data_IF_217561181221
#
_entry.id   IF_217561181221
#
_cell.length_a   1.000
_cell.length_b   1.000
_cell.length_c   1.000
_cell.angle_alpha   90.00
_cell.angle_beta   90.00
_cell.angle_gamma   90.00
#
_symmetry.space_group_name_H-M   'P 1'
#
loop_
_entity.id
_entity.type
_entity.pdbx_description
1 polymer ?
#
# COMPACT_ATOMS: atom_id res chain seq x y z
N UNK A 1 32.02 19.29 -31.91
CA UNK A 1 32.52 17.57 -31.14
C UNK A 1 31.65 17.58 -29.55
N UNK A 2 30.88 16.78 -29.20
CA UNK A 2 30.36 16.86 -28.20
C UNK A 2 30.77 17.34 -26.98
N UNK A 3 30.01 18.07 -25.69
CA UNK A 3 29.74 18.15 -24.16
C UNK A 3 28.84 16.86 -23.65
N UNK A 4 29.38 16.07 -23.27
CA UNK A 4 28.79 15.44 -22.64
C UNK A 4 28.83 15.97 -20.84
N UNK A 5 27.55 16.45 -20.72
CA UNK A 5 27.21 16.50 -19.14
C UNK A 5 26.77 15.51 -18.61
N UNK A 6 27.64 14.86 -17.73
CA UNK A 6 27.51 13.63 -16.22
C UNK A 6 26.79 14.30 -15.32
N UNK A 7 25.41 14.10 -14.70
CA UNK A 7 24.77 14.50 -13.68
C UNK A 7 24.72 13.15 -13.12
N UNK A 8 26.13 13.48 -11.84
CA UNK A 8 26.35 12.11 -10.81
C UNK A 8 25.50 12.59 -9.72
N UNK A 9 24.71 11.86 -9.10
CA UNK A 9 24.11 11.19 -7.86
C UNK A 9 24.51 12.12 -7.03
N UNK A 10 23.76 12.94 -5.94
CA UNK A 10 24.02 13.43 -4.63
C UNK A 10 23.24 12.01 -3.71
N UNK A 11 23.80 11.45 -3.17
CA UNK A 11 23.62 10.62 -2.19
C UNK A 11 24.63 10.45 -1.06
N UNK A 12 24.53 11.59 0.38
CA UNK A 12 25.56 11.33 1.42
C UNK A 12 24.81 11.95 2.53
N UNK A 13 24.19 10.50 3.12
CA UNK A 13 24.56 10.09 4.74
C UNK A 13 24.10 11.46 5.55
N UNK A 14 22.95 11.29 6.15
CA UNK A 14 22.42 11.43 7.08
C UNK A 14 22.95 10.57 8.62
N UNK A 15 23.66 10.87 9.61
CA UNK A 15 24.45 10.48 10.61
C UNK A 15 24.33 11.17 11.63
N UNK A 16 23.55 11.20 12.58
CA UNK A 16 23.50 11.30 14.02
C UNK A 16 23.92 13.00 15.08
N UNK A 17 22.58 12.95 15.62
CA UNK A 17 22.61 13.62 16.84
C UNK A 17 21.14 13.37 17.63
N UNK A 18 21.04 12.47 18.44
CA UNK A 18 20.46 12.68 19.24
C UNK A 18 20.60 12.49 20.95
N UNK A 19 19.87 13.81 21.30
CA UNK A 19 20.32 14.13 22.47
C UNK A 19 19.04 13.82 23.76
N UNK A 20 18.99 13.43 24.57
CA UNK A 20 17.77 13.10 25.51
C UNK A 20 17.65 14.23 26.35
N UNK A 21 16.15 14.09 26.00
CA UNK A 21 15.44 14.78 26.90
C UNK A 21 14.70 13.70 27.46
N UNK A 22 14.89 13.43 29.24
CA UNK A 22 14.55 13.11 29.90
C UNK A 22 13.31 13.65 30.62
N UNK A 23 12.53 13.39 30.72
CA UNK A 23 11.26 13.89 30.96
C UNK A 23 10.55 13.01 32.41
N UNK A 24 10.86 13.39 33.66
CA UNK A 24 10.19 12.47 34.50
C UNK A 24 9.01 12.47 34.47
N UNK A 25 7.84 11.98 33.82
CA UNK A 25 6.53 12.31 33.98
C UNK A 25 5.62 11.04 34.72
N UNK A 26 5.06 11.45 35.62
CA UNK A 26 4.37 10.76 36.97
C UNK A 26 3.15 10.43 36.22
N UNK A 27 2.89 9.37 35.08
CA UNK A 27 1.79 8.88 34.45
C UNK A 27 0.99 7.96 35.28
N UNK A 28 -0.22 8.81 35.49
CA UNK A 28 -0.96 7.84 36.04
C UNK A 28 -1.67 7.05 35.04
N UNK A 29 -1.34 5.67 34.93
CA UNK A 29 -1.55 4.87 33.80
C UNK A 29 -3.13 4.16 34.33
N UNK A 30 -3.72 4.74 33.54
CA UNK A 30 -4.94 3.90 32.87
C UNK A 30 -4.36 2.80 32.23
N UNK A 31 -5.26 2.05 32.90
CA UNK A 31 -4.49 0.45 32.36
C UNK A 31 -5.24 -0.31 31.15
N UNK A 32 -5.06 1.22 30.04
CA UNK A 32 -5.33 0.33 28.68
C UNK A 32 -4.07 -0.59 28.10
N UNK A 33 -4.32 -1.99 28.65
CA UNK A 33 -3.79 -2.91 28.50
C UNK A 33 -3.09 -2.91 26.67
N UNK A 34 -2.26 -2.70 26.44
CA UNK A 34 -2.23 -2.70 24.90
C UNK A 34 -1.80 -4.42 24.93
N UNK A 35 -3.00 -5.17 24.72
CA UNK A 35 -3.12 -6.70 23.99
C UNK A 35 -2.23 -6.45 23.18
N UNK A 36 -1.78 -7.23 22.77
CA UNK A 36 -0.61 -7.70 21.86
C UNK A 36 -1.53 -7.53 20.46
N UNK A 37 -0.84 -8.13 19.50
CA UNK A 37 -1.08 -7.95 18.13
C UNK A 37 -2.65 -9.36 18.25
N UNK A 38 -3.77 -9.23 17.96
CA UNK A 38 -5.15 -9.09 17.80
C UNK A 38 -4.60 -10.32 16.97
N UNK A 39 -5.33 -11.58 17.15
CA UNK A 39 -5.76 -13.25 16.56
C UNK A 39 -6.01 -13.17 15.34
N UNK A 40 -5.73 -14.00 14.10
CA UNK A 40 -6.69 -14.04 12.95
C UNK A 40 -7.81 -14.50 13.82
N UNK A 41 -8.76 -14.12 12.88
CA UNK A 41 -10.59 -14.00 13.20
C UNK A 41 -11.43 -13.64 14.79
N UNK A 42 -10.81 -12.83 14.72
CA UNK A 42 -10.80 -11.77 15.93
C UNK A 42 -11.83 -10.73 15.42
N UNK A 43 -12.51 -10.65 16.57
CA UNK A 43 -13.95 -8.90 15.90
C UNK A 43 -13.13 -7.97 15.92
N UNK A 44 -11.83 -7.87 16.63
CA UNK A 44 -10.87 -6.26 16.22
C UNK A 44 -10.02 -6.66 15.40
N UNK A 45 -9.34 -7.98 14.72
CA UNK A 45 -8.71 -7.89 13.85
C UNK A 45 -8.39 -6.97 12.58
N UNK A 46 -7.55 -5.98 12.70
CA UNK A 46 -7.26 -5.09 11.92
C UNK A 46 -6.57 -5.71 10.64
N UNK A 47 -7.32 -5.25 9.10
CA UNK A 47 -6.50 -5.10 8.21
C UNK A 47 -6.10 -3.71 7.74
N UNK A 48 -5.19 -3.52 7.73
CA UNK A 48 -4.33 -2.00 7.31
C UNK A 48 -3.05 -2.43 6.97
N UNK A 49 -2.68 -1.31 5.82
CA UNK A 49 -1.51 -1.18 5.07
C UNK A 49 -0.58 -0.18 5.61
N UNK A 50 0.14 -0.59 6.58
CA UNK A 50 0.96 0.80 6.78
C UNK A 50 1.44 2.07 5.58
N UNK A 51 1.82 1.50 4.59
CA UNK A 51 1.83 2.29 3.62
C UNK A 51 1.60 2.16 2.13
N UNK A 52 1.30 2.53 1.05
CA UNK A 52 0.96 2.79 0.51
C UNK A 52 1.81 3.58 -0.82
N UNK A 53 2.73 3.28 -1.74
CA UNK A 53 3.96 4.38 -2.42
C UNK A 53 3.82 3.88 -3.94
N UNK A 54 4.13 4.98 -4.40
CA UNK A 54 4.07 4.78 -6.11
C UNK A 54 4.86 5.20 -6.98
N UNK A 55 5.85 4.38 -7.45
CA UNK A 55 6.68 4.60 -8.85
C UNK A 55 6.66 6.49 -9.31
N UNK A 56 5.29 6.41 -9.88
CA UNK A 56 4.68 7.71 -10.37
C UNK A 56 3.38 8.03 -10.12
N UNK A 57 3.42 9.65 -10.70
CA UNK A 57 1.80 10.08 -9.92
C UNK A 57 1.91 10.51 -8.70
N UNK A 58 0.40 11.29 -8.39
CA UNK A 58 0.63 11.54 -7.32
C UNK A 58 -0.96 10.77 -6.94
N UNK A 59 -0.82 10.64 -5.45
CA UNK A 59 -2.21 10.29 -4.85
C UNK A 59 -2.92 10.90 -4.13
N UNK A 60 -4.19 11.26 -4.66
CA UNK A 60 -5.47 12.09 -3.93
C UNK A 60 -6.32 11.25 -3.29
N UNK A 61 -6.98 11.36 -2.03
CA UNK A 61 -5.90 11.79 -0.71
C UNK A 61 -4.80 11.05 -0.90
N UNK A 62 -4.00 11.89 0.51
CA UNK A 62 -2.80 11.28 0.70
C UNK A 62 -3.12 10.25 1.84
N UNK A 63 -2.39 9.14 1.43
CA UNK A 63 -2.57 8.11 2.20
C UNK A 63 -2.67 7.59 3.81
N UNK A 64 -3.64 7.54 4.26
CA UNK A 64 -3.75 7.70 5.62
C UNK A 64 -3.53 6.05 6.52
N UNK A 65 -4.20 5.32 5.68
CA UNK A 65 -4.50 3.28 5.93
C UNK A 65 -5.61 3.11 6.46
N UNK A 66 -6.57 4.01 6.12
CA UNK A 66 -8.32 3.96 6.99
C UNK A 66 -9.45 4.18 5.44
N UNK A 67 -8.53 4.99 4.28
CA UNK A 67 -9.38 5.18 3.10
C UNK A 67 -9.53 3.70 2.62
N UNK A 68 -10.97 4.04 1.51
CA UNK A 68 -10.77 2.97 0.49
C UNK A 68 -10.75 3.07 -0.98
N UNK A 69 -11.10 4.57 -1.25
CA UNK A 69 -10.76 5.16 -2.87
C UNK A 69 -10.06 5.87 -2.92
N UNK A 70 -8.97 6.17 -3.53
CA UNK A 70 -7.82 6.97 -4.30
C UNK A 70 -7.81 7.05 -5.38
N UNK A 71 -7.24 8.39 -6.00
CA UNK A 71 -6.87 8.47 -7.30
C UNK A 71 -5.78 8.98 -7.27
N UNK A 72 -4.77 8.11 -8.19
CA UNK A 72 -3.80 8.60 -8.49
C UNK A 72 -3.31 9.04 -9.94
N UNK A 73 -3.05 10.23 -10.04
CA UNK A 73 -2.59 11.22 -11.12
C UNK A 73 -1.33 10.96 -11.77
N UNK A 74 -1.27 10.33 -13.22
CA UNK A 74 -0.18 10.15 -13.48
C UNK A 74 0.06 11.18 -14.82
N UNK A 75 0.85 12.41 -14.91
CA UNK A 75 1.36 13.63 -14.63
C UNK A 75 1.63 13.00 -16.64
N UNK A 76 3.14 11.89 -16.29
CA UNK A 76 4.01 11.43 -17.89
C UNK A 76 2.72 10.30 -18.53
N UNK A 77 1.99 11.22 -20.03
CA UNK A 77 1.53 10.16 -20.47
C UNK A 77 2.21 9.16 -21.32
N UNK A 78 4.06 9.09 -21.04
CA UNK A 78 4.10 8.07 -21.43
C UNK A 78 5.08 7.06 -20.92
N UNK A 79 4.33 6.86 -19.48
CA UNK A 79 4.27 5.79 -18.60
C UNK A 79 3.47 4.53 -19.03
N UNK A 80 4.11 3.43 -19.69
CA UNK A 80 3.63 2.41 -19.57
C UNK A 80 3.49 1.37 -18.76
N UNK A 81 3.53 1.85 -17.12
CA UNK A 81 3.44 0.65 -16.26
C UNK A 81 4.48 1.62 -15.10
N UNK A 82 3.48 1.37 -14.09
CA UNK A 82 4.44 2.01 -13.52
C UNK A 82 4.46 0.86 -11.34
N UNK A 83 4.99 1.00 -10.31
CA UNK A 83 5.01 -0.21 -9.41
C UNK A 83 4.75 0.52 -8.24
N UNK A 84 3.25 -0.27 -7.86
CA UNK A 84 3.00 -0.21 -6.07
C UNK A 84 4.02 -0.42 -6.02
N UNK A 85 4.05 -0.14 -4.25
CA UNK A 85 4.78 -0.94 -3.32
C UNK A 85 4.03 -0.40 -2.03
N UNK A 86 3.46 -1.59 -1.58
CA UNK A 86 2.81 -1.73 -0.54
C UNK A 86 3.85 -2.33 0.88
N UNK A 87 2.94 -2.17 2.31
CA UNK A 87 3.50 -2.28 3.22
C UNK A 87 3.16 -2.79 4.09
N UNK A 88 2.49 -3.69 4.92
CA UNK A 88 1.59 -4.05 5.69
C UNK A 88 1.93 -3.65 7.03
N UNK A 89 1.60 -2.86 8.14
CA UNK A 89 1.56 -2.74 9.12
C UNK A 89 1.59 -3.62 10.39
N UNK A 90 2.60 -4.46 10.24
CA UNK A 90 3.30 -5.66 10.94
C UNK A 90 2.57 -5.17 13.04
N UNK A 91 2.87 -4.44 13.50
CA UNK A 91 2.09 -3.58 15.00
C UNK A 91 0.51 -4.57 15.27
N UNK A 92 -0.18 -4.75 14.04
CA UNK A 92 -1.92 -5.38 14.19
C UNK A 92 -1.88 -7.02 13.76
N UNK A 93 -0.34 -7.36 13.20
CA UNK A 93 -0.49 -8.87 12.25
C UNK A 93 0.39 -9.80 13.29
N UNK A 94 -0.32 -10.87 13.26
CA UNK A 94 0.80 -11.81 13.81
C UNK A 94 1.47 -12.58 12.69
N UNK A 95 3.28 -12.34 13.35
CA UNK A 95 3.56 -12.85 11.65
C UNK A 95 3.61 -14.53 11.64
N UNK A 96 3.26 -15.08 12.38
CA UNK A 96 3.01 -16.45 11.95
C UNK A 96 1.66 -16.81 10.91
N UNK A 97 0.95 -15.75 11.18
CA UNK A 97 -0.49 -15.77 10.54
C UNK A 97 -0.90 -14.37 9.73
N UNK A 98 0.37 -13.90 8.74
CA UNK A 98 -0.04 -12.89 8.12
C UNK A 98 -1.18 -12.89 6.88
N UNK A 99 -1.99 -11.71 6.54
CA UNK A 99 -3.27 -11.17 5.71
C UNK A 99 -2.49 -11.81 4.23
N UNK A 100 -3.45 -12.45 4.29
CA UNK A 100 -3.79 -12.55 1.87
C UNK A 100 -3.94 -11.39 1.46
N UNK A 101 -2.76 -11.07 0.68
CA UNK A 101 -3.41 -9.70 -0.07
C UNK A 101 -3.04 -10.27 -1.63
N UNK A 102 -4.67 -9.48 -2.15
CA UNK A 102 -4.83 -9.64 -3.54
C UNK A 102 -4.80 -8.19 -4.36
N UNK A 103 -4.24 -8.37 -5.60
CA UNK A 103 -3.81 -7.38 -6.34
C UNK A 103 -4.93 -7.58 -8.17
N UNK A 104 -5.97 -6.85 -8.34
CA UNK A 104 -6.53 -6.67 -9.68
C UNK A 104 -6.85 -8.74 -9.43
N UNK A 105 -7.45 -8.85 -8.33
CA UNK A 105 -7.79 -10.69 -8.69
C UNK A 105 -6.40 -11.31 -8.40
N UNK A 106 -5.28 -11.01 -8.53
CA UNK A 106 -4.12 -12.21 -8.43
C UNK A 106 -3.38 -12.09 -6.81
N UNK A 107 -3.85 -13.32 -6.24
CA UNK A 107 -2.96 -13.53 -5.09
C UNK A 107 -1.63 -12.50 -4.70
N UNK A 108 -0.93 -12.29 -4.23
CA UNK A 108 0.51 -11.73 -4.10
C UNK A 108 1.15 -12.75 -2.16
N UNK A 109 2.73 -13.23 -2.55
CA UNK A 109 2.66 -14.07 -1.71
C UNK A 109 3.53 -13.15 -0.43
N UNK A 110 3.17 -13.00 0.80
CA UNK A 110 3.57 -11.98 1.22
C UNK A 110 4.75 -12.33 2.36
N UNK A 111 5.59 -12.05 2.36
CA UNK A 111 6.75 -11.78 3.42
C UNK A 111 6.57 -10.72 4.38
N UNK A 112 7.07 -11.11 5.78
CA UNK A 112 7.02 -9.97 6.51
C UNK A 112 8.20 -9.41 6.78
N UNK A 113 9.37 -9.94 5.85
CA UNK A 113 10.62 -9.37 5.88
C UNK A 113 10.70 -8.64 4.17
N UNK A 114 9.70 -8.40 3.40
CA UNK A 114 10.07 -8.05 1.84
C UNK A 114 8.63 -6.90 1.72
N UNK A 115 9.33 -5.78 1.37
CA UNK A 115 8.14 -5.02 0.70
C UNK A 115 7.78 -5.85 -0.51
N UNK A 116 5.87 -5.78 -0.17
CA UNK A 116 5.23 -6.33 -1.47
C UNK A 116 5.46 -5.26 -2.62
N UNK A 117 5.40 -5.58 -3.96
CA UNK A 117 6.35 -4.46 -4.80
C UNK A 117 5.59 -5.25 -6.20
N UNK A 118 4.27 -4.31 -6.62
CA UNK A 118 3.48 -4.64 -7.28
C UNK A 118 3.47 -3.86 -8.85
N UNK A 119 4.14 -4.62 -10.36
CA UNK A 119 4.08 -3.93 -11.31
C UNK A 119 2.59 -3.49 -12.04
N UNK A 120 2.09 -2.54 -11.98
CA UNK A 120 0.71 -2.13 -13.15
C UNK A 120 1.12 -1.89 -14.26
N UNK A 121 0.91 -2.34 -15.25
CA UNK A 121 0.44 -2.03 -16.99
C UNK A 121 -0.17 -1.09 -17.06
N UNK A 122 -0.10 -0.14 -17.51
CA UNK A 122 -0.95 1.01 -18.62
C UNK A 122 -1.64 0.93 -19.15
N UNK A 123 -2.67 0.71 -20.07
CA UNK A 123 -2.84 0.57 -21.26
C UNK A 123 -2.31 1.76 -22.38
N UNK A 124 -1.53 1.75 -23.10
CA UNK A 124 -0.96 2.21 -24.29
C UNK A 124 -2.38 2.36 -25.47
N UNK A 125 -3.50 3.34 -24.95
CA UNK A 125 -4.62 3.90 -25.60
C UNK A 125 -4.27 5.28 -26.23
N UNK A 126 -4.78 5.70 -27.47
CA UNK A 126 -4.50 6.87 -28.07
C UNK A 126 -5.21 7.83 -27.54
N UNK A 127 -6.21 7.85 -26.17
CA UNK A 127 -7.19 8.38 -25.52
C UNK A 127 -6.34 8.74 -23.81
N UNK A 128 -7.10 9.75 -22.79
CA UNK A 128 -7.01 9.51 -21.25
C UNK A 128 -7.01 7.98 -21.09
N UNK A 129 -6.33 7.23 -20.09
CA UNK A 129 -6.63 6.04 -19.61
C UNK A 129 -7.24 6.41 -17.99
N UNK A 130 -8.22 5.44 -17.45
CA UNK A 130 -8.53 5.69 -16.28
C UNK A 130 -8.79 3.91 -16.15
N UNK A 131 -7.99 4.21 -15.14
CA UNK A 131 -8.27 1.99 -14.62
C UNK A 131 -7.99 1.95 -13.14
N UNK A 132 -8.58 1.00 -12.79
CA UNK A 132 -8.66 0.86 -11.46
C UNK A 132 -8.02 -0.21 -10.63
N UNK A 133 -7.00 -0.01 -9.67
CA UNK A 133 -6.25 -0.97 -9.42
C UNK A 133 -7.09 -1.14 -7.56
N UNK A 134 -7.60 -2.15 -7.30
CA UNK A 134 -7.87 -2.89 -6.37
C UNK A 134 -6.87 -3.74 -5.67
N UNK A 135 -6.36 -3.29 -4.14
CA UNK A 135 -5.65 -3.72 -3.63
C UNK A 135 -6.77 -4.60 -2.65
N UNK A 136 -6.64 -6.09 -1.92
CA UNK A 136 -7.20 -6.64 -0.96
C UNK A 136 -6.67 -6.96 -0.28
N UNK A 137 -7.15 -6.76 1.74
CA UNK A 137 -6.36 -7.51 2.33
C UNK A 137 -7.46 -8.50 2.71
N UNK A 138 -6.85 -9.40 3.03
CA UNK A 138 -8.17 -10.75 3.93
C UNK A 138 -7.21 -11.38 4.72
N UNK A 139 -8.72 -11.58 6.34
CA UNK A 139 -7.64 -12.13 6.79
C UNK A 139 -7.25 -13.84 6.88
N UNK A 140 -6.21 -14.60 7.44
CA UNK A 140 -5.52 -15.62 7.14
C UNK A 140 -6.53 -16.64 7.92
N UNK A 141 -7.58 -16.49 8.88
CA UNK A 141 -8.02 -17.74 9.41
C UNK A 141 -9.52 -18.00 8.85
N UNK A 142 -9.74 -17.53 7.48
CA UNK A 142 -10.68 -18.10 6.15
C UNK A 142 -12.01 -18.57 6.94
N UNK A 143 -12.76 -17.96 8.39
CA UNK A 143 -14.04 -17.84 9.05
C UNK A 143 -14.98 -17.34 8.38
N UNK A 144 -14.91 -16.98 7.11
CA UNK A 144 -16.06 -16.76 5.74
C UNK A 144 -16.07 -16.66 4.76
N UNK A 145 -16.14 -18.47 4.26
CA UNK A 145 -15.78 -19.34 3.28
C UNK A 145 -17.14 -20.56 4.00
N UNK A 146 -18.26 -20.26 3.91
CA UNK A 146 -19.32 -20.76 4.40
C UNK A 146 -19.45 -22.52 4.67
N UNK A 147 -20.06 -22.98 5.77
CA UNK A 147 -20.18 -24.66 5.76
C UNK A 147 -20.79 -24.81 7.04
N UNK A 148 -22.22 -24.71 6.79
CA UNK A 148 -23.31 -26.01 6.82
C UNK A 148 -24.22 -25.49 8.35
N UNK A 149 -23.62 -25.07 9.39
CA UNK A 149 -24.46 -25.02 10.72
C UNK A 149 -24.18 -23.81 11.59
N UNK A 150 -25.21 -22.74 11.32
CA UNK A 150 -25.15 -21.79 12.57
C UNK A 150 -24.18 -20.33 12.48
N UNK A 151 -25.20 -19.07 11.98
CA UNK A 151 -24.99 -17.89 12.37
C UNK A 151 -23.55 -17.35 12.27
N UNK A 152 -23.34 -16.96 10.95
CA UNK A 152 -22.88 -15.36 11.07
C UNK A 152 -21.39 -14.40 10.88
N UNK A 153 -20.81 -14.86 10.74
CA UNK A 153 -19.31 -14.36 9.99
C UNK A 153 -19.00 -14.05 8.74
N UNK A 154 -18.95 -12.84 8.35
CA UNK A 154 -18.56 -12.85 6.78
C UNK A 154 -17.04 -12.76 6.98
N UNK A 155 -16.16 -13.54 6.09
CA UNK A 155 -15.09 -13.26 5.96
C UNK A 155 -14.38 -11.62 6.25
N UNK A 156 -13.46 -11.23 6.40
CA UNK A 156 -13.21 -9.78 6.58
C UNK A 156 -11.73 -9.36 6.07
N UNK A 157 -12.68 -8.70 4.87
CA UNK A 157 -11.84 -7.76 4.00
C UNK A 157 -11.58 -6.60 4.07
N UNK A 158 -10.57 -5.91 3.41
CA UNK A 158 -10.27 -4.77 3.45
C UNK A 158 -9.92 -3.92 1.95
N UNK A 159 -10.68 -3.37 0.99
CA UNK A 159 -10.55 -3.45 -0.31
C UNK A 159 -9.99 -1.68 -0.68
N UNK A 160 -8.87 -0.83 -0.62
CA UNK A 160 -8.36 -0.29 -1.47
C UNK A 160 -8.02 -0.37 -2.71
N UNK A 161 -8.99 0.89 -3.46
CA UNK A 161 -9.32 1.24 -4.75
C UNK A 161 -8.63 2.30 -5.34
N UNK A 162 -7.76 1.73 -6.42
CA UNK A 162 -6.77 3.17 -6.71
C UNK A 162 -6.96 3.48 -8.02
N UNK A 163 -8.02 4.52 -8.38
CA UNK A 163 -8.28 5.17 -10.03
C UNK A 163 -6.98 5.89 -10.81
N UNK A 164 -6.32 5.08 -11.18
CA UNK A 164 -4.99 6.17 -12.33
C UNK A 164 -5.68 6.14 -13.18
N UNK A 165 -5.55 7.53 -13.26
CA UNK A 165 -5.75 8.54 -14.43
C UNK A 165 -4.48 9.09 -15.10
N UNK A 166 -4.10 9.00 -16.16
CA UNK A 166 -3.60 9.16 -17.02
C UNK A 166 -3.65 10.17 -17.91
N UNK A 167 -3.31 10.91 -18.58
CA UNK A 167 -3.35 12.32 -19.58
C UNK A 167 -3.03 11.30 -21.05
N UNK A 168 -3.46 11.71 -22.58
CA UNK A 168 -3.89 10.69 -23.48
C UNK A 168 -1.95 11.31 -23.74
N UNK A 169 -1.15 10.38 -24.28
CA UNK A 169 -0.08 10.39 -25.30
C UNK A 169 -0.53 11.17 -27.15
N UNK A 170 -0.44 12.13 -26.67
CA UNK A 170 0.07 13.04 -28.47
C UNK A 170 1.01 12.52 -28.76
N UNK A 171 1.01 11.76 -29.58
CA UNK A 171 2.53 11.56 -30.90
C UNK A 171 2.59 12.22 -31.42
N UNK A 172 3.13 13.43 -31.39
CA UNK A 172 3.56 14.55 -32.29
C UNK A 172 3.43 14.22 -34.05
N UNK A 173 2.18 14.65 -34.62
CA UNK A 173 2.14 14.18 -35.78
C UNK A 173 2.31 15.32 -36.52
N UNK A 174 3.96 15.00 -36.52
CA UNK A 174 5.11 16.08 -37.00
C UNK A 174 6.38 15.55 -37.98
N UNK A 175 6.28 15.33 -38.92
CA UNK A 175 7.63 14.17 -39.27
C UNK A 175 7.29 13.91 -41.22
#
# INVERSE_FOLDING_TARGET
>A
MARLRSIVFRYLLLLSVISAAQEDGDGDGDGSVELGPRLPGDSEYWLRLRSLSFSEGKLEPQFDGKGHDFTLTIENPEVKSFIITVELDLKYYDLLALPRIEVDGKVIEVSPLNTIVVPVLMNSSIGPEDKIVSIKLMDPSGKGFGGFLGFGAKPRDHEYRIRCLQPPEFQNAGG
#
